data_IF_812324134932
#
_entry.id   IF_812324134932
#
_cell.length_a   1.000
_cell.length_b   1.000
_cell.length_c   1.000
_cell.angle_alpha   90.00
_cell.angle_beta   90.00
_cell.angle_gamma   90.00
#
_symmetry.space_group_name_H-M   'P 1'
#
loop_
_entity.id
_entity.type
_entity.pdbx_description
1 polymer ?
#
# COMPACT_ATOMS: atom_id res chain seq x y z
N UNK A 1 1.06 7.90 26.45
CA UNK A 1 1.20 7.54 25.49
C UNK A 1 1.43 8.47 24.28
N UNK A 2 2.82 8.44 23.40
CA UNK A 2 3.16 9.06 22.19
C UNK A 2 2.34 9.01 21.23
N UNK A 3 1.28 10.14 20.69
CA UNK A 3 0.42 10.44 19.84
C UNK A 3 0.88 9.68 18.58
N UNK A 4 0.38 9.06 17.48
CA UNK A 4 1.17 8.29 16.54
C UNK A 4 0.34 9.40 15.37
N UNK A 5 1.31 9.74 14.26
CA UNK A 5 0.81 9.99 13.01
C UNK A 5 1.05 9.27 11.61
N UNK A 6 0.01 9.03 10.82
CA UNK A 6 -0.30 8.51 9.92
C UNK A 6 -0.44 8.89 8.45
N UNK A 7 0.43 8.22 7.83
CA UNK A 7 0.21 8.45 6.31
C UNK A 7 -0.73 7.79 5.65
N UNK A 8 -1.53 8.01 4.84
CA UNK A 8 -2.55 7.05 3.66
C UNK A 8 -2.79 7.59 2.49
N UNK A 9 -1.84 6.86 1.29
CA UNK A 9 -1.54 7.16 0.01
C UNK A 9 -2.97 6.26 -0.88
N UNK A 10 -3.34 6.92 -1.36
CA UNK A 10 -4.64 6.16 -2.12
C UNK A 10 -6.05 6.11 -1.01
N UNK A 11 -6.33 7.11 -0.27
CA UNK A 11 -7.25 7.66 0.53
C UNK A 11 -8.87 7.47 0.09
N UNK A 12 -8.56 7.57 -1.14
CA UNK A 12 -9.90 7.79 -2.17
C UNK A 12 -10.40 6.36 -2.75
N UNK A 13 -9.63 5.21 -2.42
CA UNK A 13 -9.86 4.20 -2.84
C UNK A 13 -10.83 3.32 -1.79
N UNK A 14 -11.49 2.08 -1.93
CA UNK A 14 -12.30 1.68 -0.70
C UNK A 14 -11.23 0.80 0.38
N UNK A 15 -10.13 0.63 0.54
CA UNK A 15 -9.60 0.15 1.23
C UNK A 15 -9.20 1.46 2.07
N UNK A 16 -8.48 2.16 1.21
CA UNK A 16 -7.55 3.23 1.77
C UNK A 16 -8.64 4.07 2.22
N UNK A 17 -9.52 4.37 2.23
CA UNK A 17 -10.96 5.25 2.75
C UNK A 17 -11.38 4.06 3.90
N UNK A 18 -11.13 3.23 4.06
CA UNK A 18 -11.68 2.17 5.46
C UNK A 18 -10.58 2.17 6.07
N UNK A 19 -9.43 2.15 5.93
CA UNK A 19 -7.72 2.56 6.61
C UNK A 19 -7.87 3.99 7.56
N UNK A 20 -8.20 4.86 6.39
CA UNK A 20 -8.51 6.30 7.20
C UNK A 20 -9.74 6.41 8.39
N UNK A 21 -10.55 5.93 8.19
CA UNK A 21 -11.69 5.49 9.11
C UNK A 21 -11.32 4.67 10.47
N UNK A 22 -10.54 3.98 10.27
CA UNK A 22 -9.79 2.65 11.15
C UNK A 22 -8.92 3.26 12.06
N UNK A 23 -7.70 4.14 11.37
CA UNK A 23 -6.80 5.22 12.23
C UNK A 23 -7.75 6.42 13.09
N UNK A 24 -8.30 7.40 12.03
CA UNK A 24 -8.64 8.12 12.96
C UNK A 24 -9.97 7.55 14.28
N UNK A 25 -10.59 6.47 14.04
CA UNK A 25 -11.24 6.00 15.68
C UNK A 25 -10.30 5.73 16.33
N UNK A 26 -8.73 5.79 15.93
CA UNK A 26 -8.44 4.75 17.56
C UNK A 26 -7.28 6.38 18.46
N UNK A 27 -7.79 6.01 19.97
CA UNK A 27 -6.87 7.10 20.46
C UNK A 27 -5.95 7.69 20.91
N UNK A 28 -4.69 6.65 20.14
CA UNK A 28 -3.35 6.92 20.11
C UNK A 28 -3.18 7.32 18.66
N UNK A 29 -3.84 8.09 18.00
CA UNK A 29 -3.62 8.43 16.71
C UNK A 29 -4.16 10.13 16.83
N UNK A 30 -2.92 10.97 16.39
CA UNK A 30 -2.26 12.56 16.75
C UNK A 30 -3.48 12.65 15.38
N UNK A 31 -2.74 11.96 14.38
CA UNK A 31 -3.06 12.48 12.85
C UNK A 31 -3.31 11.91 11.67
N UNK A 32 -4.25 12.07 11.19
CA UNK A 32 -4.20 11.03 9.49
C UNK A 32 -4.30 11.75 8.41
N UNK A 33 -2.77 11.80 7.70
CA UNK A 33 -3.08 12.43 6.50
C UNK A 33 -3.03 11.90 5.35
N UNK A 34 -4.68 11.79 4.00
CA UNK A 34 -4.99 11.20 3.51
C UNK A 34 -4.90 11.78 2.29
N UNK A 35 -3.82 11.11 1.27
CA UNK A 35 -3.76 11.74 -0.24
C UNK A 35 -3.85 10.72 -1.02
N UNK A 36 -5.00 11.54 -2.02
CA UNK A 36 -5.18 10.67 -2.99
C UNK A 36 -5.21 12.09 -4.16
N UNK A 37 -5.43 11.68 -5.48
CA UNK A 37 -5.49 11.87 -6.83
C UNK A 37 -6.40 12.89 -7.17
N UNK A 38 -7.63 13.06 -6.50
CA UNK A 38 -8.83 13.59 -6.41
C UNK A 38 -9.12 14.56 -4.99
N UNK A 39 -9.32 15.47 -5.00
CA UNK A 39 -9.40 16.11 -3.69
C UNK A 39 -10.43 15.17 -3.19
N UNK A 40 -10.46 15.28 -1.78
CA UNK A 40 -11.27 14.14 -0.91
C UNK A 40 -11.70 15.05 0.52
N UNK A 41 -12.78 14.80 1.25
CA UNK A 41 -12.92 15.14 2.36
C UNK A 41 -13.22 14.27 3.02
N UNK A 42 -12.65 13.90 4.58
CA UNK A 42 -13.17 13.47 5.85
C UNK A 42 -13.64 14.72 6.78
N UNK A 43 -14.95 14.56 7.37
CA UNK A 43 -15.47 15.52 8.70
C UNK A 43 -14.65 15.14 9.44
N UNK A 44 -13.63 14.98 10.29
CA UNK A 44 -13.01 14.45 11.19
C UNK A 44 -11.77 15.60 11.35
N UNK A 45 -11.43 16.13 12.72
CA UNK A 45 -10.56 16.71 13.09
C UNK A 45 -9.13 16.56 13.14
N UNK A 46 -9.10 15.15 13.24
CA UNK A 46 -7.70 14.05 13.06
C UNK A 46 -7.22 13.83 11.38
N UNK A 47 -8.12 14.20 10.61
CA UNK A 47 -8.24 14.14 9.32
C UNK A 47 -7.47 15.36 8.61
N UNK A 48 -6.45 15.03 7.62
CA UNK A 48 -5.63 16.13 7.00
C UNK A 48 -5.74 15.56 5.44
N UNK A 49 -6.59 16.20 4.59
CA UNK A 49 -6.88 15.58 3.16
C UNK A 49 -6.15 16.44 2.28
N UNK A 50 -5.13 15.78 1.23
CA UNK A 50 -4.42 16.53 0.20
C UNK A 50 -4.59 16.32 -0.94
N UNK A 51 -4.42 16.80 -2.09
CA UNK A 51 -4.50 15.94 -3.68
C UNK A 51 -2.78 16.04 -3.64
N UNK A 52 -2.69 14.39 -4.39
CA UNK A 52 -1.14 14.56 -4.75
C UNK A 52 -1.47 14.14 -6.01
N UNK A 53 -0.36 13.83 -7.12
CA UNK A 53 -0.26 12.94 -7.82
C UNK A 53 0.66 12.15 -7.99
N UNK A 54 0.36 11.25 -7.91
CA UNK A 54 1.45 10.01 -7.30
C UNK A 54 3.05 9.72 -8.57
N UNK A 55 2.55 10.05 -9.94
CA UNK A 55 3.46 10.09 -10.69
C UNK A 55 3.83 11.22 -10.98
N UNK A 56 4.06 12.40 -10.41
CA UNK A 56 4.44 13.64 -11.07
C UNK A 56 5.32 13.80 -9.70
N UNK A 57 6.90 14.00 -10.23
CA UNK A 57 7.90 13.94 -9.07
C UNK A 57 8.18 15.40 -8.30
N UNK A 58 7.93 16.58 -9.21
CA UNK A 58 7.52 17.95 -8.68
C UNK A 58 6.40 17.83 -7.49
N UNK A 59 5.27 17.13 -7.74
CA UNK A 59 4.41 17.27 -6.85
C UNK A 59 4.10 16.96 -5.78
N UNK A 60 5.44 15.23 -6.04
CA UNK A 60 5.30 14.43 -4.41
C UNK A 60 6.70 14.89 -3.73
N UNK A 61 7.82 15.97 -4.55
CA UNK A 61 8.70 16.93 -3.62
C UNK A 61 8.14 17.97 -3.02
N UNK A 62 7.52 18.54 -3.66
CA UNK A 62 6.95 19.94 -3.13
C UNK A 62 5.93 19.71 -1.71
N UNK A 63 5.35 18.71 -1.79
CA UNK A 63 4.19 17.87 -0.83
C UNK A 63 5.25 17.64 0.72
N UNK A 64 6.09 16.79 -0.05
CA UNK A 64 6.93 15.87 1.20
C UNK A 64 8.18 17.14 1.71
N UNK A 65 8.39 18.76 1.32
CA UNK A 65 8.57 19.59 1.76
C UNK A 65 8.05 20.21 2.63
N UNK A 66 6.73 20.92 2.15
CA UNK A 66 5.76 20.95 3.56
C UNK A 66 5.57 20.38 4.60
N UNK A 67 6.12 18.64 4.80
CA UNK A 67 5.94 18.21 6.20
C UNK A 67 7.61 18.15 7.02
N UNK A 68 7.12 19.48 7.95
CA UNK A 68 8.33 19.28 8.95
C UNK A 68 8.19 18.55 10.36
N UNK A 69 7.42 17.53 9.75
CA UNK A 69 7.58 16.53 10.96
C UNK A 69 7.61 15.19 10.72
N UNK A 70 7.70 13.99 11.20
CA UNK A 70 8.00 12.82 11.14
C UNK A 70 6.49 11.90 11.06
N UNK A 71 6.48 10.96 10.31
CA UNK A 71 4.94 9.50 10.15
C UNK A 71 5.38 8.65 10.92
N UNK A 72 4.71 8.00 11.96
CA UNK A 72 4.98 6.96 12.82
C UNK A 72 4.67 5.63 11.30
N UNK A 73 3.45 5.98 10.94
CA UNK A 73 2.66 5.03 10.05
C UNK A 73 2.96 5.40 8.43
N UNK A 74 3.27 5.00 7.49
CA UNK A 74 2.99 5.28 6.05
C UNK A 74 2.14 3.86 5.13
N UNK A 75 1.07 3.98 4.69
CA UNK A 75 0.34 2.80 3.76
C UNK A 75 0.39 3.13 2.65
N UNK A 76 0.23 2.54 1.95
CA UNK A 76 0.05 2.93 0.38
C UNK A 76 -1.41 2.05 0.04
N UNK A 77 -2.15 2.57 -0.16
CA UNK A 77 -3.40 1.51 -1.01
C UNK A 77 -3.58 1.99 -2.02
N UNK A 78 -2.26 2.11 -2.98
CA UNK A 78 -2.83 2.52 -4.72
C UNK A 78 -2.45 1.05 -5.39
N UNK A 79 -3.32 0.76 -6.25
CA UNK A 79 -3.21 -0.24 -7.31
C UNK A 79 -4.49 -0.16 -8.42
N UNK A 80 -4.34 -1.04 -9.13
CA UNK A 80 -5.11 -1.67 -10.16
C UNK A 80 -5.25 -2.56 -10.49
N UNK A 81 -6.45 -2.96 -11.51
CA UNK A 81 -6.07 -4.62 -11.93
C UNK A 81 -7.37 -4.08 -13.74
N UNK A 82 -6.20 -4.00 -14.74
CA UNK A 82 -6.68 -3.15 -15.98
C UNK A 82 -6.68 -4.56 -16.80
N UNK A 83 -7.69 -5.25 -17.23
CA UNK A 83 -8.04 -6.00 -18.09
C UNK A 83 -6.26 -6.98 -18.50
N UNK A 84 -6.72 -7.65 -16.97
CA UNK A 84 -5.37 -8.42 -16.90
C UNK A 84 -5.61 -9.66 -18.24
N UNK A 85 -4.18 -10.09 -18.98
CA UNK A 85 -4.72 -11.07 -19.84
C UNK A 85 -4.85 -12.35 -19.54
N UNK A 86 -5.81 -13.20 -19.91
CA UNK A 86 -5.85 -15.07 -19.49
C UNK A 86 -4.92 -15.45 -20.59
N UNK A 87 -4.60 -14.87 -21.85
CA UNK A 87 -3.57 -15.80 -22.55
C UNK A 87 -2.28 -14.90 -22.94
N UNK A 88 -0.83 -15.29 -23.25
CA UNK A 88 -0.03 -14.71 -23.49
C UNK A 88 -0.02 -13.76 -24.85
N UNK A 89 -0.87 -14.39 -25.91
CA UNK A 89 -1.37 -13.47 -26.94
C UNK A 89 -2.00 -12.34 -26.81
N UNK A 90 -2.56 -12.54 -25.57
CA UNK A 90 -3.34 -10.73 -25.06
C UNK A 90 -2.70 -9.40 -24.92
N UNK A 91 -1.51 -10.50 -24.27
CA UNK A 91 -0.23 -9.35 -23.97
C UNK A 91 0.07 -8.18 -24.60
N UNK A 92 -0.11 -7.22 -24.43
CA UNK A 92 0.54 -6.20 -25.47
C UNK A 92 1.87 -5.00 -24.59
N UNK A 93 2.42 -4.36 -25.10
CA UNK A 93 3.40 -3.24 -24.58
C UNK A 93 2.40 -2.69 -23.64
N UNK A 94 1.47 -1.70 -24.39
CA UNK A 94 1.07 -0.71 -23.50
C UNK A 94 0.47 -1.49 -22.37
N UNK A 95 -0.57 -2.66 -22.39
CA UNK A 95 -1.03 -2.88 -20.85
C UNK A 95 -0.13 -3.55 -20.06
N UNK A 96 1.19 -3.41 -20.07
CA UNK A 96 2.18 -4.16 -19.07
C UNK A 96 2.72 -2.98 -18.97
N UNK A 97 2.61 -2.06 -19.56
CA UNK A 97 3.65 -0.64 -19.16
C UNK A 97 2.64 0.14 -18.74
N UNK A 98 0.97 0.37 -18.14
CA UNK A 98 0.07 0.46 -17.61
C UNK A 98 -0.21 0.30 -16.28
N UNK A 99 -0.03 -1.12 -16.46
CA UNK A 99 -0.07 -2.09 -15.27
C UNK A 99 1.22 -1.51 -14.29
N UNK A 100 2.44 -1.80 -14.90
CA UNK A 100 3.88 -1.64 -13.99
C UNK A 100 3.27 0.19 -13.15
N UNK A 101 3.13 1.31 -14.22
CA UNK A 101 2.29 2.72 -13.94
C UNK A 101 1.63 2.57 -12.82
N UNK A 102 0.48 1.54 -12.82
CA UNK A 102 -0.55 1.38 -11.65
C UNK A 102 -0.02 0.80 -10.60
N UNK A 103 0.95 -0.11 -10.29
CA UNK A 103 0.91 -1.03 -9.07
C UNK A 103 2.36 -0.58 -8.76
N UNK A 104 3.46 -0.41 -9.12
CA UNK A 104 4.72 -0.31 -9.03
C UNK A 104 5.31 1.14 -8.63
N UNK A 105 5.13 1.71 -9.69
CA UNK A 105 5.77 3.17 -9.75
C UNK A 105 4.90 4.10 -8.78
N UNK A 106 3.96 4.16 -8.05
CA UNK A 106 3.53 4.88 -6.65
C UNK A 106 4.34 4.57 -6.00
N UNK A 107 4.53 3.01 -5.97
CA UNK A 107 5.13 2.85 -4.23
C UNK A 107 6.69 3.33 -4.44
N UNK A 108 7.10 3.36 -5.54
CA UNK A 108 8.89 3.78 -5.66
C UNK A 108 9.02 4.79 -5.60
N UNK A 109 7.78 5.67 -6.26
CA UNK A 109 7.91 7.54 -5.98
C UNK A 109 7.51 7.75 -4.84
N UNK A 110 6.53 7.06 -4.20
CA UNK A 110 6.49 7.84 -2.95
C UNK A 110 7.61 7.30 -2.02
N UNK A 111 7.91 6.05 -1.93
CA UNK A 111 9.22 5.75 -1.37
C UNK A 111 10.68 6.55 -1.33
N UNK A 112 10.90 7.08 -2.25
CA UNK A 112 11.91 7.89 -2.71
C UNK A 112 11.46 9.26 -1.90
N UNK A 113 10.75 10.01 -1.51
CA UNK A 113 10.19 11.02 -0.93
C UNK A 113 9.97 11.39 0.36
N UNK A 114 9.04 9.81 0.33
CA UNK A 114 8.01 9.86 1.91
C UNK A 114 9.03 9.25 2.75
N UNK A 115 9.66 8.05 2.62
CA UNK A 115 11.04 7.25 3.22
C UNK A 115 11.66 7.97 4.33
N UNK A 116 12.08 9.32 3.69
CA UNK A 116 12.91 9.84 5.16
C UNK A 116 11.98 10.45 5.84
N UNK A 117 10.88 10.91 5.85
CA UNK A 117 9.77 10.89 6.69
C UNK A 117 9.68 9.93 7.70
N UNK A 118 9.78 9.14 7.60
CA UNK A 118 9.38 8.56 8.82
C UNK A 118 9.95 8.46 10.16
N UNK A 119 9.57 8.17 11.27
CA UNK A 119 10.11 8.35 12.71
C UNK A 119 11.48 7.73 13.01
N UNK A 120 12.77 8.26 12.98
CA UNK A 120 13.65 7.45 13.65
C UNK A 120 14.04 6.77 15.17
N UNK A 121 13.40 7.85 15.86
CA UNK A 121 13.38 7.78 17.23
C UNK A 121 12.77 6.55 18.13
N UNK A 122 11.46 5.76 17.24
CA UNK A 122 10.72 5.31 17.74
C UNK A 122 10.46 4.07 16.76
N UNK A 123 9.83 2.98 16.77
CA UNK A 123 9.25 2.30 15.43
C UNK A 123 8.22 2.79 14.66
N UNK A 124 8.83 2.78 13.32
CA UNK A 124 8.18 3.26 12.27
C UNK A 124 7.32 2.39 10.98
N UNK A 125 6.56 2.68 10.27
CA UNK A 125 6.07 1.23 9.23
C UNK A 125 5.81 1.88 7.95
N UNK A 126 6.33 0.70 7.00
CA UNK A 126 5.92 1.54 5.84
C UNK A 126 5.03 0.62 5.15
N UNK A 127 4.00 0.43 4.76
CA UNK A 127 3.43 -0.80 3.92
C UNK A 127 2.62 -0.51 2.86
N UNK A 128 2.93 -1.20 2.15
CA UNK A 128 1.86 -1.05 0.36
C UNK A 128 1.20 -2.42 0.33
N UNK A 129 0.03 -2.01 -0.08
CA UNK A 129 -0.76 -3.15 -0.47
C UNK A 129 -0.39 -3.60 -1.64
N UNK A 130 0.74 -4.75 -1.67
CA UNK A 130 0.64 -5.66 -2.55
C UNK A 130 -0.28 -6.99 -2.93
N UNK A 131 -0.39 -7.84 -3.86
CA UNK A 131 -1.29 -9.11 -3.60
C UNK A 131 -0.54 -10.51 -4.00
N UNK A 132 -1.07 -11.62 -3.51
CA UNK A 132 -0.89 -12.78 -3.55
C UNK A 132 -0.06 -13.68 -5.08
N UNK A 133 -0.60 -13.03 -6.21
CA UNK A 133 -0.50 -13.32 -7.21
C UNK A 133 0.90 -11.89 -8.04
N UNK A 134 1.89 -11.60 -6.83
CA UNK A 134 3.16 -11.09 -6.81
C UNK A 134 4.14 -11.77 -6.83
N UNK A 135 3.77 -13.28 -5.96
CA UNK A 135 4.67 -14.38 -5.53
C UNK A 135 4.95 -15.50 -6.99
N UNK A 136 6.23 -15.60 -6.99
CA UNK A 136 6.72 -16.57 -8.06
C UNK A 136 6.43 -17.93 -7.49
N UNK A 137 6.66 -18.33 -6.36
CA UNK A 137 6.48 -19.72 -5.96
C UNK A 137 5.09 -20.18 -5.44
N UNK A 138 4.22 -18.66 -5.58
CA UNK A 138 2.73 -19.27 -5.49
C UNK A 138 1.96 -19.48 -6.71
N UNK A 139 2.79 -19.19 -7.74
CA UNK A 139 2.15 -18.92 -9.19
C UNK A 139 1.76 -20.87 -9.81
N UNK A 140 0.79 -21.12 -9.59
CA UNK A 140 0.52 -22.45 -10.42
C UNK A 140 -0.61 -21.75 -10.85
N UNK A 141 -1.37 -21.28 -11.01
CA UNK A 141 -2.47 -20.93 -12.22
C UNK A 141 -1.59 -20.54 -13.59
N UNK A 142 -0.68 -18.83 -13.90
CA UNK A 142 -0.68 -18.13 -14.75
C UNK A 142 -1.26 -17.10 -15.08
N UNK A 143 -1.36 -17.11 -16.67
CA UNK A 143 -2.52 -15.92 -16.93
C UNK A 143 -1.99 -14.73 -15.80
N UNK A 144 -2.50 -13.27 -16.29
CA UNK A 144 -2.45 -11.96 -15.80
C UNK A 144 -1.06 -11.85 -15.84
N UNK A 145 -0.49 -11.40 -16.98
CA UNK A 145 1.10 -11.74 -17.29
C UNK A 145 1.38 -10.44 -16.38
N UNK A 146 0.77 -9.07 -17.00
CA UNK A 146 1.14 -7.77 -16.47
C UNK A 146 0.69 -7.64 -15.40
N UNK A 147 -0.24 -8.03 -14.53
CA UNK A 147 -0.57 -7.49 -13.28
C UNK A 147 0.75 -7.95 -12.37
N UNK A 148 0.86 -9.72 -12.35
CA UNK A 148 1.46 -10.53 -11.48
C UNK A 148 2.92 -9.93 -11.49
N UNK A 149 2.98 -9.38 -12.78
CA UNK A 149 4.98 -8.80 -12.90
C UNK A 149 4.94 -7.46 -12.07
N UNK A 150 3.60 -6.85 -12.16
CA UNK A 150 3.56 -5.56 -11.44
C UNK A 150 3.72 -5.59 -10.21
N UNK A 151 3.34 -6.78 -9.65
CA UNK A 151 3.02 -7.17 -8.56
C UNK A 151 4.51 -7.92 -7.62
N UNK A 152 5.31 -8.55 -8.53
CA UNK A 152 6.05 -9.03 -8.15
C UNK A 152 7.49 -8.16 -8.25
N UNK A 153 7.33 -7.02 -8.68
CA UNK A 153 8.34 -6.03 -9.14
C UNK A 153 8.41 -5.16 -7.72
N UNK A 154 6.48 -4.53 -7.57
CA UNK A 154 6.88 -3.99 -5.67
C UNK A 154 7.45 -4.80 -5.36
N UNK A 155 6.78 -6.24 -4.95
CA UNK A 155 7.29 -7.14 -3.81
C UNK A 155 9.14 -6.94 -3.60
N UNK A 156 9.82 -6.67 -5.16
CA UNK A 156 11.35 -6.69 -4.98
C UNK A 156 11.53 -4.77 -4.44
N UNK A 157 10.47 -4.08 -4.95
CA UNK A 157 11.41 -2.77 -4.41
C UNK A 157 10.50 -2.56 -2.43
N UNK A 158 10.05 -2.93 -2.46
CA UNK A 158 9.52 -3.43 -0.90
C UNK A 158 10.53 -3.78 -0.37
N UNK A 159 11.67 -4.87 -1.04
CA UNK A 159 12.77 -5.61 -0.11
C UNK A 159 13.94 -4.66 -0.23
N UNK A 160 13.66 -4.22 -1.49
CA UNK A 160 15.45 -3.35 -1.38
C UNK A 160 14.78 -1.49 -0.42
N UNK A 161 13.65 -1.48 -0.46
CA UNK A 161 13.59 -0.52 0.51
C UNK A 161 14.18 -0.70 1.77
N UNK A 162 13.19 -2.02 2.38
CA UNK A 162 14.06 -2.62 3.81
C UNK A 162 15.49 -2.71 3.65
N UNK A 163 15.75 -2.89 2.67
CA UNK A 163 17.68 -3.28 2.97
C UNK A 163 18.03 -2.15 3.29
N UNK A 164 17.75 -0.90 2.59
CA UNK A 164 18.38 0.15 2.28
C UNK A 164 18.35 1.05 3.56
N UNK A 165 17.05 1.26 3.62
CA UNK A 165 16.60 1.87 4.74
C UNK A 165 16.99 1.48 6.56
N UNK A 166 17.04 0.29 6.20
CA UNK A 166 17.85 -0.37 7.63
C UNK A 166 19.07 -0.17 8.23
N UNK A 167 19.77 0.74 6.95
CA UNK A 167 21.36 1.25 7.15
C UNK A 167 21.00 2.60 7.82
N UNK A 168 20.19 3.34 7.79
CA UNK A 168 20.18 4.89 8.16
C UNK A 168 18.31 4.70 9.11
N UNK A 169 17.62 4.02 9.09
CA UNK A 169 16.62 3.61 10.12
C UNK A 169 16.11 2.31 10.55
N UNK A 170 17.10 2.30 11.54
CA UNK A 170 16.58 0.49 12.26
C UNK A 170 15.27 0.17 12.78
N UNK A 171 14.82 1.53 12.92
CA UNK A 171 13.19 1.54 13.61
C UNK A 171 12.38 1.45 12.74
N UNK A 172 12.96 1.36 11.36
CA UNK A 172 11.67 1.15 10.39
C UNK A 172 11.30 -0.19 9.86
N UNK A 173 10.21 -0.40 9.44
CA UNK A 173 9.82 -1.77 9.29
C UNK A 173 9.28 -1.25 8.01
N UNK A 174 9.80 -2.15 6.96
CA UNK A 174 8.91 -2.26 5.59
C UNK A 174 8.42 -3.19 5.62
N UNK A 175 7.30 -3.29 4.91
CA UNK A 175 6.57 -4.95 4.18
C UNK A 175 5.44 -4.63 3.19
N UNK A 176 5.04 -5.91 2.38
CA UNK A 176 3.87 -5.70 1.66
C UNK A 176 2.91 -6.02 2.59
N UNK A 177 1.06 -5.93 2.12
CA UNK A 177 0.19 -6.69 2.52
C UNK A 177 -0.33 -6.79 1.30
N UNK A 178 -1.49 -7.96 1.46
CA UNK A 178 -2.20 -8.59 0.47
C UNK A 178 -3.76 -8.69 1.42
N UNK A 179 -4.55 -7.59 1.25
CA UNK A 179 -6.03 -7.34 1.36
C UNK A 179 -6.69 -8.37 1.70
N UNK A 180 -6.38 -9.92 0.99
CA UNK A 180 -7.56 -10.51 0.95
C UNK A 180 -8.32 -10.05 -0.78
N UNK A 181 -9.20 -10.55 -0.82
CA UNK A 181 -10.45 -10.22 -2.07
C UNK A 181 -11.39 -9.45 -1.60
N UNK A 182 -11.07 -8.08 -1.76
CA UNK A 182 -12.31 -7.05 -0.96
C UNK A 182 -13.01 -6.23 -2.22
N UNK A 183 -14.26 -6.49 -1.75
CA UNK A 183 -15.51 -5.62 -2.88
C UNK A 183 -15.21 -4.08 -3.45
N UNK A 184 -14.86 -4.04 -4.33
CA UNK A 184 -14.84 -2.97 -5.18
C UNK A 184 -14.85 -2.53 -6.43
N UNK A 185 -14.84 -1.15 -6.96
CA UNK A 185 -14.87 -1.11 -8.16
C UNK A 185 -13.74 -1.99 -9.17
N UNK A 186 -12.65 -1.99 -8.59
CA UNK A 186 -11.59 -2.91 -9.29
C UNK A 186 -11.91 -4.75 -8.86
N UNK A 187 -12.29 -4.93 -8.43
CA UNK A 187 -12.86 -6.41 -8.20
C UNK A 187 -13.78 -6.71 -8.45
N UNK A 188 -15.10 -5.99 -9.54
CA UNK A 188 -16.69 -6.34 -9.54
C UNK A 188 -16.69 -6.89 -10.79
N UNK A 189 -15.19 -6.55 -12.01
CA UNK A 189 -15.88 -7.11 -12.85
C UNK A 189 -15.27 -8.76 -13.05
N UNK A 190 -14.80 -8.99 -11.77
CA UNK A 190 -13.69 -10.79 -11.54
C UNK A 190 -14.40 -11.68 -10.70
N UNK A 191 -16.15 -11.00 -10.06
CA UNK A 191 -16.57 -11.59 -9.17
C UNK A 191 -17.25 -12.59 -9.59
N UNK A 192 -16.81 -13.84 -8.90
CA UNK A 192 -17.22 -15.19 -8.85
C UNK A 192 -18.05 -15.39 -8.07
N UNK A 193 -18.89 -16.56 -7.86
CA UNK A 193 -19.71 -16.63 -6.60
C UNK A 193 -19.67 -17.75 -5.72
N UNK A 194 -18.40 -18.34 -6.16
CA UNK A 194 -17.44 -19.35 -5.81
C UNK A 194 -16.40 -18.68 -4.38
N UNK A 195 -16.32 -17.31 -4.38
CA UNK A 195 -15.20 -16.87 -3.28
C UNK A 195 -15.95 -16.03 -2.78
N UNK A 196 -15.11 -16.13 -1.21
CA UNK A 196 -15.32 -14.84 -0.31
C UNK A 196 -15.04 -13.46 -0.72
N UNK A 197 -15.80 -12.73 -0.43
CA UNK A 197 -15.32 -11.05 -0.88
C UNK A 197 -15.44 -10.26 0.57
N UNK A 198 -14.47 -10.25 0.88
CA UNK A 198 -14.29 -9.03 2.19
C UNK A 198 -15.28 -7.74 1.69
N UNK A 199 -15.63 -7.00 2.77
CA UNK A 199 -15.89 -5.67 2.98
C UNK A 199 -14.47 -4.81 2.78
N UNK A 200 -14.58 -3.28 2.53
CA UNK A 200 -13.58 -2.41 2.95
C UNK A 200 -13.18 -2.99 4.34
N UNK A 201 -13.90 -2.09 4.88
CA UNK A 201 -14.30 -2.53 6.53
C UNK A 201 -13.47 -3.63 7.38
N UNK A 202 -13.96 -4.77 6.48
CA UNK A 202 -13.44 -5.83 7.26
C UNK A 202 -11.75 -6.10 7.09
N UNK A 203 -11.02 -5.75 5.76
CA UNK A 203 -10.40 -5.48 5.27
C UNK A 203 -8.80 -4.79 5.79
N UNK A 204 -9.70 -3.34 6.18
CA UNK A 204 -9.04 -2.65 6.89
C UNK A 204 -8.46 -3.17 8.20
N UNK A 205 -9.83 -3.83 9.19
CA UNK A 205 -9.29 -4.76 10.27
C UNK A 205 -8.33 -5.14 10.34
N UNK A 206 -8.20 -6.19 9.47
CA UNK A 206 -7.58 -7.28 9.73
C UNK A 206 -6.12 -6.51 9.25
N UNK A 207 -6.08 -5.89 8.40
CA UNK A 207 -4.70 -5.15 8.13
C UNK A 207 -4.42 -3.99 8.80
N UNK A 208 -5.50 -3.51 9.50
CA UNK A 208 -4.96 -2.87 10.82
C UNK A 208 -4.09 -3.28 11.77
N UNK A 209 -5.26 -5.08 12.38
CA UNK A 209 -4.18 -5.73 12.62
C UNK A 209 -2.96 -6.60 12.57
N UNK A 210 -2.71 -6.94 11.58
CA UNK A 210 -2.06 -7.26 10.66
C UNK A 210 -0.46 -6.10 10.85
N UNK A 211 -0.88 -4.86 11.03
CA UNK A 211 0.12 -3.52 10.82
C UNK A 211 0.81 -3.68 12.22
N UNK A 212 -0.19 -3.43 13.25
CA UNK A 212 0.36 -2.90 14.49
C UNK A 212 1.02 -4.21 15.24
N UNK A 213 0.86 -5.37 14.52
CA UNK A 213 1.67 -6.60 15.16
C UNK A 213 2.73 -6.63 14.31
N UNK A 214 3.61 -6.09 13.42
CA UNK A 214 4.98 -6.33 12.75
C UNK A 214 5.88 -5.83 13.55
N UNK A 215 6.92 -6.90 13.78
CA UNK A 215 8.26 -6.44 14.17
C UNK A 215 9.28 -6.30 13.52
N UNK A 216 10.55 -5.90 14.25
CA UNK A 216 12.03 -5.90 12.65
C UNK A 216 12.12 -7.32 12.17
N UNK A 217 11.75 -8.47 12.78
CA UNK A 217 12.04 -9.38 11.89
C UNK A 217 10.85 -9.71 10.86
N UNK A 218 9.78 -8.93 10.49
CA UNK A 218 9.13 -9.25 9.65
C UNK A 218 9.57 -7.89 8.29
N UNK A 219 10.84 -7.61 8.51
CA UNK A 219 11.04 -6.36 7.79
C UNK A 219 11.28 -7.16 6.15
N UNK A 220 10.69 -6.42 5.15
CA UNK A 220 11.32 -6.56 3.85
C UNK A 220 10.22 -7.74 3.49
N UNK A 221 9.24 -8.64 4.16
CA UNK A 221 8.63 -9.92 3.67
C UNK A 221 7.14 -9.05 3.64
N UNK A 222 6.35 -10.10 2.89
CA UNK A 222 5.08 -9.51 2.27
C UNK A 222 3.93 -10.52 2.93
N UNK A 223 3.01 -10.10 3.45
CA UNK A 223 2.19 -10.69 4.18
C UNK A 223 0.43 -10.70 4.11
N UNK A 224 -0.49 -11.92 4.48
CA UNK A 224 -1.83 -11.70 3.75
C UNK A 224 -2.58 -11.30 5.13
N UNK A 225 -3.92 -11.07 4.81
CA UNK A 225 -4.71 -10.40 6.19
C UNK A 225 -4.96 -11.41 7.40
N UNK A 226 -4.25 -12.68 6.67
CA UNK A 226 -4.50 -13.78 8.37
C UNK A 226 -3.05 -13.74 9.00
N UNK A 227 -2.54 -12.63 8.69
CA UNK A 227 -1.07 -12.43 9.28
C UNK A 227 0.09 -13.48 8.71
N UNK A 228 -0.06 -14.08 7.76
CA UNK A 228 0.70 -15.13 6.78
C UNK A 228 1.32 -14.88 5.75
N UNK A 229 2.71 -15.05 6.10
CA UNK A 229 4.02 -14.37 5.38
C UNK A 229 3.64 -15.20 3.78
N UNK A 230 3.61 -14.16 3.00
CA UNK A 230 3.38 -14.92 1.45
C UNK A 230 5.03 -15.07 0.69
N UNK A 231 5.29 -16.33 0.58
CA UNK A 231 7.44 -15.92 -0.24
C UNK A 231 7.38 -15.69 -1.47
N UNK A 232 8.14 -15.38 -1.66
CA UNK A 232 8.22 -14.66 -3.29
C UNK A 232 8.22 -15.33 -4.51
#
# INVERSE_FOLDING_TARGET
MSQLKIAIFGSSGAIGSALCKKYIEQDNVESVYCFSRKKTYINHEKAYCFPLNYLDEVDLLNVSNQINFSFDIILISIGALLNPEKSIRDLTIEKFNNMISANTLPTLLIGKYFLPKLNKNRISKFASLSARVGSISDNFLGGWYSYRASKSALNMIIKNFSIEINRTNKNCIIFGLHPGTVTSKLSDPFKNNNKNYFTPETSANYLYDVIENKTKDDNGKIFDWNNQEILP
#
